data_IF_352295463701
#
_entry.id   IF_352295463701
#
_cell.length_a   1.000
_cell.length_b   1.000
_cell.length_c   1.000
_cell.angle_alpha   90.00
_cell.angle_beta   90.00
_cell.angle_gamma   90.00
#
_symmetry.space_group_name_H-M   'P 1'
#
loop_
_entity.id
_entity.type
_entity.pdbx_description
1 polymer ?
#
# COMPACT_ATOMS: atom_id res chain seq x y z
N UNK A 1 18.19 2.72 2.16
CA UNK A 1 17.58 3.73 1.83
C UNK A 1 16.32 3.71 1.60
N UNK A 2 15.36 4.96 1.80
CA UNK A 2 14.34 5.21 2.64
C UNK A 2 13.78 5.60 0.48
N UNK A 3 12.72 4.37 0.24
CA UNK A 3 11.53 4.41 -0.91
C UNK A 3 10.75 5.82 -0.53
N UNK A 4 10.81 6.83 -0.37
CA UNK A 4 9.63 7.78 -0.28
C UNK A 4 9.30 7.84 -1.26
N UNK A 5 7.91 7.40 -1.84
CA UNK A 5 7.06 7.90 -2.71
C UNK A 5 7.40 8.78 -3.41
N UNK A 6 8.32 9.55 -4.28
CA UNK A 6 8.53 10.62 -4.55
C UNK A 6 7.76 11.84 -5.26
N UNK A 7 6.41 11.89 -5.11
CA UNK A 7 4.93 12.50 -5.16
C UNK A 7 4.23 11.90 -5.76
N UNK A 8 2.84 12.21 -5.26
CA UNK A 8 1.91 11.69 -6.12
C UNK A 8 1.25 12.71 -7.12
N UNK A 9 0.68 12.52 -8.24
CA UNK A 9 0.32 13.32 -9.30
C UNK A 9 -1.08 13.03 -9.19
N UNK A 10 -2.05 13.54 -8.87
CA UNK A 10 -3.46 13.68 -8.60
C UNK A 10 -4.18 14.68 -9.52
N UNK A 11 -4.58 13.55 -10.82
CA UNK A 11 -5.40 14.44 -11.79
C UNK A 11 -6.75 13.86 -11.76
N UNK A 12 -7.37 15.25 -12.34
CA UNK A 12 -8.78 15.20 -12.26
C UNK A 12 -9.23 16.26 -13.36
N UNK A 13 -10.51 16.72 -13.32
CA UNK A 13 -11.07 17.71 -14.24
C UNK A 13 -11.52 19.06 -13.93
N UNK A 14 -11.14 19.91 -14.43
CA UNK A 14 -11.18 21.19 -14.50
C UNK A 14 -13.16 20.81 -14.90
N UNK A 15 -13.56 21.52 -13.54
CA UNK A 15 -15.42 21.54 -13.83
C UNK A 15 -16.31 22.44 -14.28
N UNK A 16 -15.38 23.62 -14.99
CA UNK A 16 -15.95 24.38 -15.91
C UNK A 16 -15.98 24.19 -17.17
N UNK A 17 -14.67 23.56 -17.53
CA UNK A 17 -14.05 23.73 -19.27
C UNK A 17 -13.57 22.04 -19.30
N UNK A 18 -14.20 21.35 -18.38
CA UNK A 18 -13.73 19.75 -18.47
C UNK A 18 -12.48 19.52 -18.89
N UNK A 19 -11.55 20.15 -18.85
CA UNK A 19 -9.97 19.76 -19.28
C UNK A 19 -9.69 18.51 -18.50
N UNK A 20 -8.60 17.96 -18.73
CA UNK A 20 -7.70 17.60 -17.75
C UNK A 20 -7.02 18.37 -17.51
N UNK A 21 -6.62 18.11 -15.80
CA UNK A 21 -5.54 19.02 -14.83
C UNK A 21 -4.88 17.89 -14.00
N UNK A 22 -3.84 18.70 -13.46
CA UNK A 22 -3.03 18.42 -12.32
C UNK A 22 -3.61 18.92 -11.59
N UNK A 23 -4.04 18.25 -10.50
CA UNK A 23 -4.77 18.83 -9.04
C UNK A 23 -3.99 19.07 -7.67
N UNK A 24 -2.92 18.38 -7.65
CA UNK A 24 -1.97 18.18 -6.85
C UNK A 24 -0.76 17.29 -7.33
N UNK A 25 0.16 17.64 -6.98
CA UNK A 25 1.72 17.10 -6.88
C UNK A 25 2.70 17.57 -5.60
N UNK A 26 2.68 16.42 -4.66
CA UNK A 26 3.04 16.07 -3.35
C UNK A 26 3.66 15.00 -2.85
N UNK A 27 4.53 14.77 -2.03
CA UNK A 27 5.43 14.19 -1.34
C UNK A 27 4.19 13.41 -0.92
N UNK A 28 3.72 11.86 -0.45
CA UNK A 28 3.17 11.17 0.56
C UNK A 28 4.50 10.51 1.57
N UNK A 29 3.81 10.87 3.52
CA UNK A 29 4.72 10.23 4.32
C UNK A 29 4.21 9.18 4.54
N UNK A 30 4.76 7.53 4.78
CA UNK A 30 4.43 6.76 5.80
C UNK A 30 3.93 7.28 6.99
N UNK A 31 2.96 6.28 7.22
CA UNK A 31 1.99 6.13 8.48
C UNK A 31 2.34 4.83 8.95
N UNK A 32 2.42 5.17 10.19
CA UNK A 32 2.21 3.90 11.23
C UNK A 32 1.12 3.40 11.01
N UNK A 33 0.71 2.13 11.18
CA UNK A 33 -0.66 1.45 11.28
C UNK A 33 -1.27 1.05 12.49
N UNK A 34 0.25 1.49 13.87
CA UNK A 34 -0.22 1.26 14.94
C UNK A 34 -0.53 2.64 15.56
N UNK A 35 -0.35 3.72 14.89
CA UNK A 35 -0.64 5.24 15.83
C UNK A 35 -1.63 5.88 15.15
N UNK A 36 -2.76 5.85 15.91
CA UNK A 36 -4.49 6.71 15.63
C UNK A 36 -4.05 8.01 14.71
N UNK A 37 -2.85 8.62 14.87
CA UNK A 37 -2.46 9.77 14.76
C UNK A 37 -1.72 9.69 13.09
N UNK A 38 -1.45 8.63 12.82
CA UNK A 38 -0.75 8.42 11.31
C UNK A 38 0.61 9.35 11.39
N UNK A 39 1.50 9.42 12.42
CA UNK A 39 2.46 9.24 12.35
C UNK A 39 3.66 8.57 11.96
N UNK A 40 5.24 8.69 10.81
CA UNK A 40 5.87 7.99 10.11
C UNK A 40 5.99 6.82 11.68
N UNK A 41 6.29 5.59 11.18
CA UNK A 41 7.26 4.72 12.13
C UNK A 41 8.05 5.19 12.25
N UNK A 42 8.99 4.76 13.85
CA UNK A 42 10.22 5.40 14.16
C UNK A 42 11.55 4.68 13.50
N UNK A 43 12.72 5.04 13.21
CA UNK A 43 13.23 5.24 11.80
C UNK A 43 14.41 3.77 12.15
N UNK A 44 14.22 3.07 13.49
CA UNK A 44 14.72 1.88 13.84
C UNK A 44 13.54 0.96 13.82
N UNK A 45 12.44 1.14 13.46
CA UNK A 45 11.83 0.06 14.13
C UNK A 45 11.22 -1.28 13.14
N UNK A 46 11.12 -2.10 13.37
CA UNK A 46 10.41 -3.35 12.43
C UNK A 46 9.16 -2.90 11.71
N UNK A 47 8.52 -1.60 12.50
CA UNK A 47 6.97 -1.83 12.15
C UNK A 47 7.19 -1.19 10.59
N UNK A 48 5.92 -1.64 9.45
CA UNK A 48 5.83 -1.33 8.00
C UNK A 48 5.21 0.03 8.56
N UNK A 49 5.69 1.04 7.31
CA UNK A 49 5.27 2.32 6.66
C UNK A 49 4.07 2.04 5.64
N UNK A 50 2.67 2.40 6.28
CA UNK A 50 1.77 2.64 5.05
C UNK A 50 1.44 3.75 4.08
N UNK A 51 1.68 4.44 3.47
CA UNK A 51 1.20 5.10 2.14
C UNK A 51 0.39 5.06 0.93
N UNK A 52 -1.37 5.03 1.68
CA UNK A 52 -2.48 5.20 1.41
C UNK A 52 -2.18 6.18 0.06
N UNK A 53 -2.67 5.65 -1.55
CA UNK A 53 -2.51 6.56 -2.33
C UNK A 53 -3.51 7.08 -2.90
N UNK A 54 -4.31 5.79 -3.11
CA UNK A 54 -6.12 5.82 -3.87
C UNK A 54 -7.04 4.85 -3.29
N UNK A 55 -7.88 4.76 -3.38
CA UNK A 55 -9.11 3.78 -3.45
C UNK A 55 -10.06 4.23 -4.14
N UNK A 56 -10.94 3.02 -4.98
CA UNK A 56 -12.22 3.42 -5.78
C UNK A 56 -13.44 2.99 -4.71
N UNK A 57 -14.23 3.64 -5.10
CA UNK A 57 -15.43 3.02 -4.23
C UNK A 57 -16.30 1.92 -5.44
N UNK A 58 -16.19 0.90 -4.92
CA UNK A 58 -16.93 -0.85 -5.82
C UNK A 58 -15.69 -0.85 -6.88
N UNK A 59 -16.06 -1.74 -7.86
CA UNK A 59 -15.49 -2.48 -9.67
C UNK A 59 -16.66 -2.64 -10.12
N UNK A 60 -17.02 -1.82 -11.66
CA UNK A 60 -16.44 -0.83 -11.52
C UNK A 60 -16.01 0.74 -10.36
N UNK A 61 -15.23 1.74 -10.47
CA UNK A 61 -15.70 2.50 -9.64
C UNK A 61 -16.19 3.66 -9.90
N UNK A 62 -17.19 4.19 -8.70
CA UNK A 62 -17.94 5.04 -8.84
C UNK A 62 -17.53 6.21 -7.86
N UNK A 63 -16.46 6.70 -7.65
CA UNK A 63 -15.73 7.73 -7.61
C UNK A 63 -14.29 8.22 -8.64
N UNK A 64 -14.33 7.92 -9.77
CA UNK A 64 -13.45 8.10 -10.53
C UNK A 64 -13.72 9.36 -11.20
N UNK A 65 -14.64 9.82 -11.08
CA UNK A 65 -14.61 11.23 -11.55
C UNK A 65 -15.28 12.24 -10.61
N UNK A 66 -15.00 12.14 -9.37
CA UNK A 66 -15.78 12.59 -8.47
C UNK A 66 -14.58 13.58 -8.19
N UNK A 67 -14.64 14.36 -7.07
CA UNK A 67 -13.85 15.60 -6.35
C UNK A 67 -12.91 14.22 -5.55
N UNK A 68 -11.51 14.60 -5.44
CA UNK A 68 -10.30 13.49 -4.83
C UNK A 68 -10.86 13.67 -3.83
N UNK A 69 -10.60 12.17 -3.03
CA UNK A 69 -10.70 12.05 -1.46
C UNK A 69 -9.58 11.46 -1.45
N UNK A 70 -8.62 12.24 -0.17
CA UNK A 70 -7.10 11.75 0.15
C UNK A 70 -7.37 11.04 1.09
N UNK A 71 -6.77 9.57 0.87
CA UNK A 71 -6.92 8.73 1.88
C UNK A 71 -5.37 8.87 2.37
N UNK A 72 -4.93 9.51 2.26
CA UNK A 72 -3.47 9.94 2.67
C UNK A 72 -3.40 10.17 4.30
N UNK A 73 -2.83 9.27 5.21
CA UNK A 73 -2.14 9.19 6.57
C UNK A 73 -3.91 8.56 7.79
N UNK A 74 -4.58 8.20 6.40
CA UNK A 74 -5.69 7.68 7.45
C UNK A 74 -5.75 5.95 7.09
N UNK A 75 -6.12 5.36 8.52
CA UNK A 75 -5.87 4.07 8.53
C UNK A 75 -7.25 3.73 7.45
N UNK A 76 -6.76 2.78 6.87
CA UNK A 76 -7.38 1.45 5.81
C UNK A 76 -7.01 -0.02 6.32
N UNK A 77 -8.29 -0.54 6.52
CA UNK A 77 -7.98 -2.39 6.99
C UNK A 77 -7.07 -3.22 5.65
N UNK A 78 -6.72 -4.18 6.30
CA UNK A 78 -6.26 -5.57 5.52
C UNK A 78 -7.48 -5.32 4.25
N UNK A 79 -8.63 -5.22 4.56
CA UNK A 79 -10.27 -4.82 3.82
C UNK A 79 -10.27 -3.91 4.00
N UNK A 80 -10.65 -3.31 2.81
CA UNK A 80 -11.55 -2.27 2.51
C UNK A 80 -13.26 -2.51 2.15
N UNK A 81 -14.07 -1.87 3.22
CA UNK A 81 -15.38 -2.48 2.80
C UNK A 81 -16.32 -1.57 1.83
N UNK A 82 -15.60 -1.18 1.18
CA UNK A 82 -15.62 -0.30 0.10
C UNK A 82 -15.85 -1.12 -1.18
N UNK A 83 -15.48 -2.10 -1.16
CA UNK A 83 -15.62 -3.21 -2.40
C UNK A 83 -15.01 -2.56 -3.77
N UNK A 84 -13.68 -1.91 -3.52
CA UNK A 84 -13.23 -0.84 -4.13
C UNK A 84 -11.63 -1.92 -4.65
N UNK A 85 -10.90 -0.96 -5.76
CA UNK A 85 -9.19 -1.45 -5.92
C UNK A 85 -8.89 0.14 -4.16
N UNK A 86 -7.97 -0.74 -3.49
CA UNK A 86 -7.15 0.44 -3.02
C UNK A 86 -5.72 0.24 -3.36
N UNK A 87 -5.08 1.39 -3.64
CA UNK A 87 -3.65 1.77 -4.13
C UNK A 87 -2.95 1.73 -3.09
N UNK A 88 -1.41 0.97 -2.57
CA UNK A 88 -1.43 1.60 -1.21
C UNK A 88 0.17 1.47 -1.79
N UNK A 89 1.34 1.71 -0.96
CA UNK A 89 2.68 1.19 -0.87
C UNK A 89 3.18 1.18 0.33
N UNK A 90 4.03 0.10 0.94
CA UNK A 90 3.93 -1.13 1.99
C UNK A 90 5.68 -0.77 2.01
N UNK A 91 6.05 -0.10 3.06
CA UNK A 91 7.72 0.47 3.05
C UNK A 91 8.17 -1.19 4.73
N UNK A 92 8.61 -2.20 4.20
CA UNK A 92 8.68 -3.06 5.22
C UNK A 92 9.98 -2.99 5.48
N UNK A 93 10.72 -2.64 6.87
CA UNK A 93 12.09 -2.52 7.39
C UNK A 93 12.69 -3.65 7.21
N UNK A 94 14.17 -3.38 6.71
CA UNK A 94 14.98 -5.38 6.81
C UNK A 94 15.01 -5.61 7.99
N UNK A 95 14.62 -7.33 8.03
CA UNK A 95 14.98 -7.54 9.23
C UNK A 95 16.43 -8.20 9.18
N UNK A 96 16.89 -8.72 10.56
CA UNK A 96 18.79 -8.80 10.44
C UNK A 96 18.96 -10.27 9.67
N UNK A 97 17.84 -11.26 9.69
CA UNK A 97 18.66 -12.92 8.44
C UNK A 97 16.92 -12.98 7.78
N UNK A 98 16.96 -13.58 7.11
CA UNK A 98 16.00 -14.68 5.81
C UNK A 98 14.81 -15.15 7.41
N UNK A 99 15.59 -15.66 8.33
CA UNK A 99 14.71 -16.76 9.49
C UNK A 99 14.40 -15.95 10.75
N UNK A 100 14.28 -14.54 10.72
CA UNK A 100 14.09 -13.50 12.14
C UNK A 100 12.04 -13.99 11.80
N UNK A 101 11.42 -14.09 12.57
CA UNK A 101 10.49 -14.40 13.28
C UNK A 101 9.49 -12.60 12.57
N UNK A 102 8.74 -12.55 11.82
CA UNK A 102 8.28 -11.52 11.80
C UNK A 102 6.68 -11.93 12.67
N UNK A 103 7.30 -10.70 13.59
CA UNK A 103 6.05 -11.03 14.79
C UNK A 103 5.26 -8.95 14.83
N UNK A 104 5.47 -8.72 13.49
CA UNK A 104 4.46 -7.58 13.17
C UNK A 104 3.93 -7.89 12.06
N UNK A 105 3.93 -8.62 11.26
CA UNK A 105 3.53 -8.73 9.69
C UNK A 105 3.08 -10.49 10.15
N UNK A 106 1.59 -10.06 10.12
CA UNK A 106 0.67 -11.11 10.75
C UNK A 106 0.41 -12.62 9.73
N UNK A 107 0.34 -13.35 9.38
CA UNK A 107 -0.31 -14.09 8.11
C UNK A 107 -1.31 -13.60 8.49
N UNK A 108 -2.10 -13.38 7.19
CA UNK A 108 -3.56 -13.21 7.14
C UNK A 108 -4.61 -13.77 5.79
N UNK A 109 -5.25 -13.93 5.47
CA UNK A 109 -6.28 -13.43 4.05
C UNK A 109 -7.00 -12.62 4.02
N UNK A 110 -7.24 -11.92 2.80
CA UNK A 110 -8.12 -11.34 2.53
C UNK A 110 -9.27 -10.97 1.44
N UNK A 111 -10.61 -11.02 1.11
CA UNK A 111 -11.31 -11.68 0.04
C UNK A 111 -11.30 -10.31 -0.84
N UNK A 112 -9.84 -10.52 -1.46
CA UNK A 112 -9.21 -9.92 -2.74
C UNK A 112 -8.75 -10.75 -3.32
N UNK A 113 -7.85 -10.19 -4.33
CA UNK A 113 -6.99 -10.40 -5.15
C UNK A 113 -5.80 -9.19 -5.53
N UNK A 114 -4.88 -9.26 -5.14
CA UNK A 114 -3.91 -8.34 -5.08
C UNK A 114 -2.36 -8.58 -5.63
N UNK A 115 -2.20 -7.03 -6.15
CA UNK A 115 -1.19 -6.91 -6.92
C UNK A 115 -0.04 -6.87 -6.67
N UNK A 116 0.92 -7.41 -6.41
CA UNK A 116 2.11 -7.11 -5.83
C UNK A 116 3.34 -6.52 -6.62
N UNK A 117 3.94 -5.23 -6.18
CA UNK A 117 4.80 -5.16 -6.89
C UNK A 117 6.14 -4.58 -6.40
N UNK A 118 6.80 -5.18 -6.06
CA UNK A 118 8.75 -4.94 -5.32
C UNK A 118 9.06 -3.60 -6.30
N UNK A 119 9.26 -2.65 -5.49
CA UNK A 119 9.66 -1.03 -5.88
C UNK A 119 11.23 -1.09 -5.77
N UNK A 120 11.44 -2.01 -4.55
CA UNK A 120 12.81 -1.56 -4.16
C UNK A 120 13.45 -2.78 -2.76
N UNK A 121 14.34 -3.21 -2.99
CA UNK A 121 14.63 -4.47 -2.45
C UNK A 121 14.70 -5.72 -2.64
N UNK A 122 14.24 -6.70 -1.51
CA UNK A 122 13.78 -7.79 -1.75
C UNK A 122 12.95 -8.35 -0.72
N UNK A 123 11.69 -9.23 -0.81
CA UNK A 123 11.12 -9.72 0.15
C UNK A 123 10.46 -11.20 0.38
N UNK A 124 10.59 -11.89 1.02
CA UNK A 124 9.85 -13.19 1.12
C UNK A 124 8.50 -13.03 1.43
N UNK A 125 7.75 -13.81 0.31
CA UNK A 125 6.96 -13.99 0.67
C UNK A 125 6.67 -15.89 0.98
N UNK A 126 6.01 -15.70 2.34
CA UNK A 126 6.09 -16.96 2.76
C UNK A 126 4.10 -17.33 2.93
N UNK A 127 4.14 -18.53 2.57
CA UNK A 127 2.78 -19.18 2.50
C UNK A 127 2.06 -20.20 3.88
N UNK A 128 0.96 -20.51 4.37
CA UNK A 128 0.61 -21.46 5.47
C UNK A 128 0.86 -22.94 5.41
N UNK A 129 1.87 -22.96 4.17
CA UNK A 129 2.19 -24.60 4.03
C UNK A 129 3.56 -24.16 4.03
N UNK A 130 4.31 -23.14 4.32
CA UNK A 130 5.54 -23.45 4.83
C UNK A 130 6.04 -22.86 3.29
N UNK A 131 5.88 -23.32 2.27
CA UNK A 131 6.45 -22.64 1.08
C UNK A 131 6.73 -20.90 1.40
N UNK A 132 7.87 -20.88 1.15
CA UNK A 132 8.46 -19.62 0.50
C UNK A 132 8.98 -19.52 -0.91
N UNK A 133 9.16 -18.16 -1.16
CA UNK A 133 9.69 -17.41 -2.60
C UNK A 133 10.30 -16.19 -1.88
N UNK A 134 11.58 -15.68 -2.58
CA UNK A 134 12.09 -14.20 -2.74
C UNK A 134 11.39 -13.86 -3.96
N UNK A 135 10.59 -12.45 -3.47
CA UNK A 135 10.42 -11.40 -4.46
C UNK A 135 11.71 -10.53 -4.71
N UNK A 136 11.84 -10.14 -5.78
CA UNK A 136 13.09 -9.13 -5.97
C UNK A 136 12.57 -7.69 -6.74
N UNK A 137 13.45 -6.77 -6.69
CA UNK A 137 13.09 -5.15 -7.18
C UNK A 137 12.70 -5.57 -9.08
N UNK A 138 11.49 -5.07 -8.92
CA UNK A 138 10.92 -5.38 -10.16
C UNK A 138 9.46 -6.71 -10.50
N UNK A 139 10.03 -7.36 -9.37
CA UNK A 139 9.10 -8.71 -9.46
C UNK A 139 7.59 -8.15 -9.14
N UNK A 140 6.54 -9.21 -9.55
CA UNK A 140 5.18 -9.35 -9.49
C UNK A 140 4.92 -10.31 -8.58
N UNK A 141 3.75 -10.15 -7.87
CA UNK A 141 3.22 -11.31 -7.32
C UNK A 141 1.95 -10.93 -7.62
N UNK A 142 1.00 -12.05 -7.63
CA UNK A 142 -0.67 -12.20 -8.27
C UNK A 142 -1.13 -12.67 -6.59
N UNK A 143 -1.79 -12.34 -5.88
CA UNK A 143 -2.19 -12.77 -4.42
C UNK A 143 -3.28 -13.19 -4.44
N UNK A 144 -3.83 -14.25 -4.47
CA UNK A 144 -5.45 -14.71 -4.71
C UNK A 144 -6.05 -15.20 -3.85
N UNK A 145 -6.46 -14.48 -2.87
CA UNK A 145 -6.93 -14.81 -1.53
C UNK A 145 -6.11 -16.37 -0.51
N UNK A 146 -5.13 -15.71 -0.88
CA UNK A 146 -3.92 -16.93 -0.29
C UNK A 146 -3.35 -16.29 1.13
N UNK A 147 -3.36 -17.62 2.31
CA UNK A 147 -3.26 -17.26 3.45
C UNK A 147 -1.70 -16.81 3.65
N UNK A 148 -1.26 -15.36 3.92
CA UNK A 148 0.81 -15.37 3.60
C UNK A 148 0.95 -14.27 4.39
#
# INVERSE_FOLDING_TARGET
MDITITNTKKKGHDPRTGRSIIESDAPLVPANPLDPTGTPPPVDSIIPGFTNVFRTRGNPATNAQGPWEDVHGRKIGLVDPSGGVCCRVVDFPAVPTPETVDEVNIMHRTQSVDFGVVLSGEIALVLDDGSRTVLRQGDVCVQRGTNH
#
